data_IF_450775243972
#
_entry.id   IF_450775243972
#
_cell.length_a   1.000
_cell.length_b   1.000
_cell.length_c   1.000
_cell.angle_alpha   90.00
_cell.angle_beta   90.00
_cell.angle_gamma   90.00
#
_symmetry.space_group_name_H-M   'P 1'
#
loop_
_entity.id
_entity.type
_entity.pdbx_description
1 polymer ?
#
# COMPACT_ATOMS: atom_id res chain seq x y z
N UNK A 1 -23.27 1.51 22.46
CA UNK A 1 -23.19 1.66 22.44
C UNK A 1 -22.27 2.10 21.49
N UNK A 2 -21.86 2.19 21.52
CA UNK A 2 -21.11 2.04 21.15
C UNK A 2 -20.58 1.69 20.22
N UNK A 3 -20.32 1.49 19.87
CA UNK A 3 -19.98 1.22 19.40
C UNK A 3 -18.96 0.83 19.04
N UNK A 4 -18.57 0.59 18.57
CA UNK A 4 -18.42 0.24 17.52
C UNK A 4 -17.30 0.17 16.30
N UNK A 5 -17.83 1.49 16.27
CA UNK A 5 -17.32 1.98 15.41
C UNK A 5 -16.17 2.99 15.42
N UNK A 6 -15.42 2.43 16.73
CA UNK A 6 -14.28 2.89 16.60
C UNK A 6 -13.27 2.19 16.28
N UNK A 7 -13.89 0.79 16.43
CA UNK A 7 -13.02 -0.55 16.59
C UNK A 7 -11.91 -0.15 15.31
N UNK A 8 -11.06 -0.14 14.69
CA UNK A 8 -10.37 -0.07 13.98
C UNK A 8 -10.36 -1.35 13.01
N UNK A 9 -9.92 -0.56 11.34
CA UNK A 9 -10.44 -2.02 10.76
C UNK A 9 -9.20 -2.08 10.15
N UNK A 10 -9.96 -3.86 9.87
CA UNK A 10 -8.26 -4.49 10.44
C UNK A 10 -7.10 -4.44 8.78
N UNK A 11 -6.48 -4.66 8.66
CA UNK A 11 -5.63 -4.73 7.54
C UNK A 11 -4.38 -5.59 7.14
N UNK A 12 -4.73 -6.45 6.48
CA UNK A 12 -4.26 -7.77 5.89
C UNK A 12 -3.10 -6.83 5.76
N UNK A 13 -1.32 -7.10 5.40
CA UNK A 13 -0.35 -6.48 4.75
C UNK A 13 0.11 -7.70 4.41
N UNK A 14 0.69 -7.11 3.05
CA UNK A 14 1.30 -7.95 1.90
C UNK A 14 2.84 -7.56 1.91
N UNK A 15 3.30 -9.18 2.20
CA UNK A 15 4.93 -8.43 2.55
C UNK A 15 5.19 -8.80 3.96
N UNK A 16 6.63 -9.10 4.14
CA UNK A 16 7.22 -9.19 5.93
C UNK A 16 6.97 -7.93 6.32
N UNK A 17 7.00 -6.76 5.03
CA UNK A 17 7.98 -5.56 6.04
C UNK A 17 7.69 -4.79 4.73
N UNK A 18 7.21 -3.08 5.44
CA UNK A 18 6.90 -2.39 4.23
C UNK A 18 8.15 -1.84 3.44
N UNK A 19 8.24 -1.51 2.14
CA UNK A 19 8.99 -0.82 1.06
C UNK A 19 9.83 -0.11 2.10
N UNK A 20 11.21 0.22 1.89
CA UNK A 20 12.03 1.58 2.47
C UNK A 20 12.51 2.32 1.51
N UNK A 21 12.59 3.64 1.04
CA UNK A 21 13.04 3.97 -0.16
C UNK A 21 14.24 4.68 0.25
N UNK A 22 15.12 5.13 -0.59
CA UNK A 22 16.36 5.92 0.00
C UNK A 22 16.92 6.62 1.23
N UNK A 23 15.23 7.66 1.10
CA UNK A 23 15.25 8.81 2.33
C UNK A 23 14.32 8.69 3.19
N UNK A 24 14.34 7.25 3.88
CA UNK A 24 13.68 6.55 4.81
C UNK A 24 11.89 7.04 4.95
N UNK A 25 11.46 6.55 3.33
CA UNK A 25 9.89 6.97 3.39
C UNK A 25 10.08 5.31 2.94
N UNK A 26 8.52 4.60 3.89
CA UNK A 26 8.22 3.54 3.71
C UNK A 26 6.92 3.35 2.85
N UNK A 27 6.78 3.03 2.29
CA UNK A 27 5.22 2.19 1.45
C UNK A 27 4.55 0.67 1.73
N UNK A 28 3.69 0.86 2.30
CA UNK A 28 3.10 -0.36 2.96
C UNK A 28 2.09 -0.82 1.71
N UNK A 29 1.59 -2.06 1.71
CA UNK A 29 0.26 -2.46 0.61
C UNK A 29 -0.27 -3.30 1.62
N UNK A 30 -1.48 -3.43 1.89
CA UNK A 30 -2.55 -4.30 2.44
C UNK A 30 -4.12 -4.16 1.46
N UNK A 31 -4.48 -5.06 2.25
CA UNK A 31 -6.13 -4.96 2.12
C UNK A 31 -7.03 -4.47 3.12
N UNK A 32 -7.90 -3.73 3.35
CA UNK A 32 -8.69 -3.57 4.61
C UNK A 32 -9.67 -4.93 4.40
N UNK A 33 -10.07 -5.18 5.54
CA UNK A 33 -10.84 -6.31 5.60
C UNK A 33 -12.23 -6.20 5.39
N UNK A 34 -13.14 -6.09 4.64
CA UNK A 34 -14.45 -6.13 4.14
C UNK A 34 -14.99 -5.17 3.36
N UNK A 35 -13.46 -4.78 2.71
CA UNK A 35 -13.71 -3.35 1.82
C UNK A 35 -13.53 -4.23 0.07
N UNK A 36 -12.79 -5.32 -0.02
CA UNK A 36 -11.66 -5.46 -1.43
C UNK A 36 -10.76 -4.43 -1.90
N UNK A 37 -10.53 -3.52 -1.50
CA UNK A 37 -9.84 -2.64 -1.70
C UNK A 37 -8.38 -2.57 -1.36
N UNK A 38 -7.47 -2.59 -2.16
CA UNK A 38 -6.38 -2.28 -1.64
C UNK A 38 -5.78 -1.26 -0.74
N UNK A 39 -4.92 -1.02 0.25
CA UNK A 39 -4.87 -0.01 0.73
C UNK A 39 -3.26 0.58 0.52
N UNK A 40 -2.71 1.72 -0.56
CA UNK A 40 -1.26 1.38 -0.12
C UNK A 40 -1.04 2.91 0.46
N UNK A 41 -0.06 2.50 1.81
CA UNK A 41 0.50 3.56 2.58
C UNK A 41 1.55 4.42 2.06
N UNK A 42 2.30 5.00 2.00
CA UNK A 42 3.30 6.30 2.05
C UNK A 42 3.55 6.69 3.24
N UNK A 43 4.33 6.48 4.30
CA UNK A 43 4.41 7.31 5.43
C UNK A 43 6.15 7.62 5.86
N UNK A 44 6.55 8.24 6.43
CA UNK A 44 8.11 8.45 7.07
C UNK A 44 8.24 7.82 8.27
N UNK A 45 9.62 6.76 7.93
CA UNK A 45 9.57 5.98 8.52
C UNK A 45 8.90 5.38 10.00
N UNK A 46 9.07 5.58 11.16
CA UNK A 46 8.03 4.60 11.77
C UNK A 46 7.16 5.56 12.16
N UNK A 47 7.14 6.79 11.27
CA UNK A 47 5.71 7.86 12.13
C UNK A 47 4.53 7.45 10.97
N UNK A 48 4.15 6.24 11.73
CA UNK A 48 3.18 5.61 11.07
C UNK A 48 1.69 6.11 10.92
N UNK A 49 1.36 6.98 11.75
CA UNK A 49 0.26 7.51 11.77
C UNK A 49 0.43 9.49 10.93
N UNK A 50 1.08 9.63 10.38
CA UNK A 50 1.93 10.69 10.15
C UNK A 50 1.48 10.35 7.93
N UNK A 51 1.36 8.83 7.66
CA UNK A 51 1.21 8.70 6.36
C UNK A 51 -0.01 9.11 5.35
N UNK A 52 0.06 8.72 4.05
CA UNK A 52 -1.16 9.12 3.15
C UNK A 52 -1.17 8.22 2.76
N UNK A 53 -2.70 8.03 2.68
CA UNK A 53 -3.04 6.42 2.11
C UNK A 53 -3.86 6.80 0.99
N UNK A 54 -3.90 5.74 0.23
CA UNK A 54 -4.72 5.59 -1.15
C UNK A 54 -5.31 4.09 -0.58
N UNK A 55 -7.03 4.33 -1.16
CA UNK A 55 -7.80 3.35 -1.54
C UNK A 55 -8.22 2.26 -2.79
N UNK A 56 -7.34 1.67 -3.34
CA UNK A 56 -7.65 1.28 -4.63
C UNK A 56 -8.37 0.36 -5.14
N UNK A 57 -9.06 0.21 -5.72
CA UNK A 57 -10.44 -0.66 -6.34
C UNK A 57 -9.71 -1.51 -7.18
N UNK A 58 -10.31 -2.18 -7.85
CA UNK A 58 -9.38 -3.53 -8.68
C UNK A 58 -9.11 -2.92 -10.06
N UNK A 59 -9.72 -2.30 -10.35
CA UNK A 59 -9.33 -1.20 -12.11
C UNK A 59 -7.77 -0.52 -11.49
N UNK A 60 -7.78 0.00 -10.41
CA UNK A 60 -7.09 0.93 -10.03
C UNK A 60 -5.48 -0.20 -9.89
N UNK A 61 -5.80 -0.75 -8.83
CA UNK A 61 -4.50 -1.92 -8.85
C UNK A 61 -4.48 -2.50 -10.24
N UNK A 62 -4.89 -2.70 -10.83
CA UNK A 62 -4.95 -3.27 -12.28
C UNK A 62 -4.12 -2.64 -13.08
N UNK A 63 -4.07 -1.38 -12.88
CA UNK A 63 -3.83 -0.17 -13.88
C UNK A 63 -2.10 -0.02 -13.01
N UNK A 64 -1.93 0.18 -11.76
CA UNK A 64 -1.06 0.24 -10.84
C UNK A 64 -0.14 -0.69 -11.52
N UNK A 65 -0.71 -1.87 -11.23
CA UNK A 65 0.41 -3.50 -11.45
C UNK A 65 1.16 -3.15 -12.97
N UNK A 66 0.39 -2.79 -13.90
CA UNK A 66 0.51 -2.58 -15.46
C UNK A 66 1.66 -1.19 -15.63
N UNK A 67 1.55 -0.43 -14.72
CA UNK A 67 2.84 0.65 -14.72
C UNK A 67 3.57 0.35 -14.16
N UNK A 68 3.60 -0.60 -13.49
CA UNK A 68 5.25 -1.07 -12.29
C UNK A 68 6.03 -2.06 -13.19
N UNK A 69 4.78 -2.53 -14.15
CA UNK A 69 5.76 -3.50 -15.16
C UNK A 69 6.01 -2.81 -16.30
N UNK A 70 5.09 -1.69 -16.54
CA UNK A 70 6.17 -0.82 -17.53
C UNK A 70 7.73 -0.51 -17.27
N UNK A 71 7.16 -0.32 -16.04
CA UNK A 71 8.68 0.55 -15.60
C UNK A 71 9.80 -0.59 -15.50
N UNK A 72 9.65 -1.94 -14.57
CA UNK A 72 10.35 -3.06 -14.75
C UNK A 72 11.19 -3.70 -15.85
N UNK A 73 9.96 -3.61 -17.01
CA UNK A 73 10.75 -3.93 -18.22
C UNK A 73 11.78 -2.91 -19.20
N UNK A 74 11.31 -1.65 -19.00
CA UNK A 74 12.38 -0.43 -18.97
C UNK A 74 13.56 -0.74 -18.53
N UNK A 75 13.65 -1.23 -17.37
CA UNK A 75 14.61 -0.89 -16.18
C UNK A 75 15.65 -2.08 -15.73
N UNK A 76 15.09 -3.51 -16.38
CA UNK A 76 15.29 -4.76 -16.05
C UNK A 76 15.92 -5.32 -17.48
N UNK A 77 15.37 -4.77 -18.30
CA UNK A 77 15.46 -5.92 -19.78
C UNK A 77 16.94 -5.99 -20.05
N UNK A 78 17.52 -5.26 -19.40
CA UNK A 78 19.46 -4.92 -19.61
C UNK A 78 20.39 -5.64 -19.13
N UNK A 79 19.73 -6.61 -18.19
CA UNK A 79 20.27 -7.22 -17.77
C UNK A 79 20.59 -8.31 -17.74
#
# INVERSE_FOLDING_TARGET
MITRRDEPRRVTHYGDAPLVDHAGYTVDVGVEDGTGRMTLRVGLGDSSCHGIRADLDLDAVTELRDRCNTFLNDHQENQ
#
